data_IF_941244454516
#
_entry.id   IF_941244454516
#
_cell.length_a   1.000
_cell.length_b   1.000
_cell.length_c   1.000
_cell.angle_alpha   90.00
_cell.angle_beta   90.00
_cell.angle_gamma   90.00
#
_symmetry.space_group_name_H-M   'P 1'
#
loop_
_entity.id
_entity.type
_entity.pdbx_description
1 polymer ?
#
# COMPACT_ATOMS: atom_id res chain seq x y z
N UNK A 1 10.14 17.75 -10.61
CA UNK A 1 10.50 17.56 -9.40
C UNK A 1 9.27 16.29 -8.88
N UNK A 2 10.03 15.30 -8.50
CA UNK A 2 9.83 13.65 -7.25
C UNK A 2 9.83 14.36 -5.96
N UNK A 3 8.61 14.33 -5.25
CA UNK A 3 8.40 14.33 -3.80
C UNK A 3 7.39 12.86 -3.80
N UNK A 4 8.33 12.16 -2.80
CA UNK A 4 7.87 10.69 -2.75
C UNK A 4 7.75 10.62 -1.43
N UNK A 5 6.50 10.17 -0.79
CA UNK A 5 6.14 10.35 0.78
C UNK A 5 5.35 8.79 1.29
N UNK A 6 6.05 8.11 2.14
CA UNK A 6 5.79 6.92 2.94
C UNK A 6 4.74 7.23 3.50
N UNK A 7 3.52 6.59 3.55
CA UNK A 7 2.30 6.75 4.30
C UNK A 7 2.17 5.33 4.95
N UNK A 8 2.60 5.59 6.43
CA UNK A 8 2.89 4.00 7.39
C UNK A 8 1.21 3.68 7.85
N UNK A 9 0.62 2.64 7.04
CA UNK A 9 -1.02 2.23 7.53
C UNK A 9 -1.04 2.21 8.71
N UNK A 10 0.28 1.83 9.50
CA UNK A 10 -0.04 1.71 11.15
C UNK A 10 0.07 2.80 12.26
N UNK A 11 -0.03 3.89 11.29
CA UNK A 11 0.21 5.22 12.42
C UNK A 11 -0.81 5.00 12.75
N UNK A 12 -2.10 4.67 12.73
CA UNK A 12 -3.13 4.21 13.00
C UNK A 12 -3.22 3.82 14.80
N UNK A 13 -2.29 3.26 14.99
CA UNK A 13 -1.83 2.48 15.68
C UNK A 13 -1.27 2.85 17.21
N UNK A 14 -1.09 4.60 16.88
CA UNK A 14 -0.28 5.36 17.88
C UNK A 14 -0.76 5.27 18.94
N UNK A 15 0.27 5.44 19.70
CA UNK A 15 -0.13 5.76 21.48
C UNK A 15 -1.14 6.61 21.83
N UNK A 16 -2.19 6.67 22.93
CA UNK A 16 -2.73 7.64 23.61
C UNK A 16 -1.38 8.76 23.81
N UNK A 17 -2.39 9.85 23.38
CA UNK A 17 -2.12 11.20 22.99
C UNK A 17 -1.04 11.43 22.07
N UNK A 18 -0.83 10.64 21.02
CA UNK A 18 0.14 11.01 19.77
C UNK A 18 -0.98 11.15 18.83
N UNK A 19 -0.74 12.63 17.89
CA UNK A 19 -1.49 12.68 17.22
C UNK A 19 -1.57 11.07 15.77
N UNK A 20 -2.61 10.67 15.66
CA UNK A 20 -2.88 10.11 14.75
C UNK A 20 -2.56 10.82 13.34
N UNK A 21 -2.44 10.15 12.20
CA UNK A 21 -2.19 10.46 10.70
C UNK A 21 -3.07 10.12 9.97
N UNK A 22 -4.84 10.56 9.90
CA UNK A 22 -5.69 9.99 8.87
C UNK A 22 -5.02 10.63 7.21
N UNK A 23 -5.28 9.64 6.43
CA UNK A 23 -4.98 9.87 5.15
C UNK A 23 -5.72 11.63 4.93
N UNK A 24 -6.65 12.19 5.11
CA UNK A 24 -8.00 13.06 5.25
C UNK A 24 -7.03 14.17 6.02
N UNK A 25 -6.17 14.29 6.60
CA UNK A 25 -5.29 15.13 6.76
C UNK A 25 -3.95 15.56 6.15
N UNK A 26 -4.14 14.81 5.04
CA UNK A 26 -2.82 14.62 4.22
C UNK A 26 -3.58 16.23 3.32
N UNK A 27 -2.52 17.05 3.22
CA UNK A 27 -2.87 18.10 2.22
C UNK A 27 -2.55 17.53 0.64
N UNK A 28 -3.09 17.39 -0.33
CA UNK A 28 -2.57 16.74 -2.04
C UNK A 28 -1.65 17.33 -2.07
N UNK A 29 -0.84 18.58 -2.33
CA UNK A 29 0.04 18.70 -3.06
C UNK A 29 1.39 18.97 -2.20
N UNK A 30 1.61 18.00 -1.13
CA UNK A 30 2.77 18.24 -0.20
C UNK A 30 3.54 17.20 -0.83
N UNK A 31 2.72 16.07 -1.51
CA UNK A 31 3.64 14.73 -2.02
C UNK A 31 3.37 14.62 -3.89
N UNK A 32 4.64 14.21 -4.81
CA UNK A 32 3.27 13.58 -6.17
C UNK A 32 3.32 12.15 -6.01
N UNK A 33 4.26 11.36 -5.03
CA UNK A 33 3.85 10.18 -5.29
C UNK A 33 3.95 9.65 -3.49
N UNK A 34 2.43 9.46 -3.52
CA UNK A 34 2.50 8.14 -2.08
C UNK A 34 2.48 6.71 -2.34
N UNK A 35 3.63 6.12 -1.45
CA UNK A 35 4.16 4.62 -1.35
C UNK A 35 3.16 4.32 -0.08
N UNK A 36 2.05 3.48 -0.24
CA UNK A 36 1.38 3.29 1.23
C UNK A 36 1.95 1.74 1.83
N UNK A 37 2.87 2.35 2.54
CA UNK A 37 3.54 1.03 3.64
C UNK A 37 2.59 -0.35 4.31
N UNK A 38 2.37 -1.25 4.75
CA UNK A 38 2.82 -2.01 3.69
C UNK A 38 1.30 -3.07 3.17
N UNK A 39 1.78 -3.51 1.65
CA UNK A 39 1.44 -4.42 1.53
C UNK A 39 2.37 -6.09 2.08
N UNK A 40 1.76 -7.12 1.83
CA UNK A 40 2.80 -8.58 2.36
C UNK A 40 2.46 -9.45 1.05
N UNK A 41 3.51 -10.23 0.71
CA UNK A 41 3.14 -11.18 -0.25
C UNK A 41 2.99 -12.72 0.11
N UNK A 42 1.67 -13.23 0.03
CA UNK A 42 1.52 -14.60 0.50
C UNK A 42 2.60 -15.59 0.00
N UNK A 43 3.46 -16.32 0.47
CA UNK A 43 4.68 -16.86 0.16
C UNK A 43 4.44 -17.91 -0.49
N UNK A 44 3.62 -18.55 -0.33
CA UNK A 44 3.15 -19.71 -1.48
C UNK A 44 2.36 -19.77 -2.64
N UNK A 45 1.43 -18.33 -2.73
CA UNK A 45 0.41 -18.12 -3.59
C UNK A 45 0.95 -16.96 -4.35
N UNK A 46 1.65 -16.48 -3.80
CA UNK A 46 2.99 -15.24 -4.29
C UNK A 46 1.05 -13.71 -4.73
N UNK A 47 0.66 -14.01 -4.27
CA UNK A 47 -0.57 -12.88 -3.87
C UNK A 47 -0.02 -11.44 -3.32
N UNK A 48 -0.02 -10.76 -3.60
CA UNK A 48 0.04 -9.50 -2.69
C UNK A 48 -1.23 -9.30 -1.55
N UNK A 49 -0.95 -9.19 -0.66
CA UNK A 49 -2.52 -9.20 0.31
C UNK A 49 -1.91 -7.73 1.20
N UNK A 50 -3.02 -7.47 1.29
CA UNK A 50 -3.50 -6.14 2.39
C UNK A 50 -2.68 -6.53 3.96
N UNK A 51 -1.99 -5.94 4.45
CA UNK A 51 -1.29 -6.56 5.27
C UNK A 51 -2.30 -6.09 6.95
N UNK A 52 -3.06 -5.11 7.11
CA UNK A 52 -4.02 -4.71 8.30
C UNK A 52 -5.31 -4.68 7.22
N UNK A 53 -6.26 -5.23 7.95
CA UNK A 53 -7.82 -5.43 7.91
C UNK A 53 -8.32 -3.75 7.48
N UNK A 54 -7.94 -3.18 8.23
CA UNK A 54 -8.44 -1.35 7.84
C UNK A 54 -8.19 -0.61 6.74
N UNK A 55 -7.40 -1.49 5.89
CA UNK A 55 -6.71 -1.05 4.49
C UNK A 55 -8.02 -1.20 3.47
N UNK A 56 -8.95 -2.21 3.74
CA UNK A 56 -9.59 -2.96 2.82
C UNK A 56 -11.71 -2.52 3.41
N UNK A 57 -10.99 -3.12 5.27
CA UNK A 57 -12.69 -3.37 5.40
C UNK A 57 -12.64 -1.56 5.97
N UNK A 58 -14.13 -1.34 6.50
CA UNK A 58 -14.56 -0.08 6.96
C UNK A 58 -14.69 -0.70 9.06
N UNK A 59 -13.16 -0.39 9.71
CA UNK A 59 -13.07 -0.42 10.61
C UNK A 59 -12.59 0.75 11.60
N UNK A 60 -12.10 1.67 11.23
CA UNK A 60 -11.82 2.70 11.92
C UNK A 60 -12.63 3.71 11.89
N UNK A 61 -12.91 4.66 12.87
CA UNK A 61 -13.66 5.97 13.29
C UNK A 61 -14.42 6.81 11.73
N UNK A 62 -13.73 6.36 10.45
CA UNK A 62 -14.45 6.63 9.00
C UNK A 62 -15.08 6.36 8.39
N UNK A 63 -15.73 4.65 9.08
CA UNK A 63 -16.10 3.75 8.41
C UNK A 63 -16.20 3.97 6.80
N UNK A 64 -14.69 3.78 6.57
CA UNK A 64 -14.24 3.95 5.29
C UNK A 64 -12.65 3.50 4.96
N UNK A 65 -12.62 2.15 3.97
CA UNK A 65 -11.44 1.69 4.12
C UNK A 65 -9.74 2.72 3.55
N UNK A 66 -9.21 2.49 4.31
CA UNK A 66 -7.62 3.55 4.12
C UNK A 66 -7.06 3.75 2.79
N UNK A 67 -7.32 2.77 2.10
CA UNK A 67 -6.78 2.50 0.59
C UNK A 67 -8.08 3.80 -0.14
N UNK A 68 -9.59 3.50 0.23
CA UNK A 68 -10.41 4.44 -0.78
C UNK A 68 -10.22 5.76 -0.16
N UNK A 69 -9.79 6.34 1.18
CA UNK A 69 -9.61 7.21 1.30
C UNK A 69 -8.01 7.90 1.02
N UNK A 70 -7.08 7.58 1.20
CA UNK A 70 -5.69 7.71 0.34
C UNK A 70 -6.18 8.01 -1.52
N UNK A 71 -7.30 7.05 -1.87
CA UNK A 71 -7.66 7.21 -3.22
C UNK A 71 -8.32 8.48 -3.80
N UNK A 72 -9.00 9.18 -2.59
CA UNK A 72 -10.21 10.37 -2.66
C UNK A 72 -9.03 11.60 -3.06
N UNK A 73 -7.66 11.69 -2.37
CA UNK A 73 -6.60 12.53 -2.66
C UNK A 73 -6.01 12.65 -4.37
N UNK A 74 -6.38 11.67 -4.91
CA UNK A 74 -5.97 11.37 -6.51
C UNK A 74 -7.39 12.22 -7.14
N UNK A 75 -8.48 12.13 -6.43
CA UNK A 75 -9.71 13.43 -7.06
C UNK A 75 -9.04 14.89 -6.82
N UNK A 76 -8.52 15.26 -5.61
CA UNK A 76 -8.58 16.38 -5.42
C UNK A 76 -7.22 16.68 -5.79
N UNK A 77 -6.19 16.12 -6.42
CA UNK A 77 -5.33 16.25 -7.34
C UNK A 77 -4.69 15.22 -7.55
N UNK A 78 -5.16 15.57 -9.21
CA UNK A 78 -5.22 13.98 -10.20
C UNK A 78 -3.56 13.84 -10.71
N UNK A 79 -2.98 14.85 -10.44
CA UNK A 79 -1.53 14.37 -10.91
C UNK A 79 -0.71 13.59 -10.25
N UNK A 80 -1.41 13.37 -8.34
CA UNK A 80 -0.83 12.39 -7.74
C UNK A 80 -0.93 10.93 -8.11
N UNK A 81 0.26 10.54 -7.41
CA UNK A 81 0.15 8.66 -8.06
C UNK A 81 0.33 8.14 -6.82
N UNK A 82 -0.53 7.20 -6.38
CA UNK A 82 -0.86 6.23 -5.13
C UNK A 82 -0.22 4.79 -6.14
N UNK A 83 1.08 4.61 -4.62
CA UNK A 83 1.46 3.13 -5.22
C UNK A 83 1.82 2.40 -4.34
N UNK A 84 1.46 1.20 -4.32
CA UNK A 84 1.58 0.04 -2.87
C UNK A 84 2.80 -0.13 -2.12
N UNK A 85 3.49 0.00 -1.52
CA UNK A 85 4.88 -0.54 -0.97
C UNK A 85 4.44 -2.09 -0.44
N UNK A 86 5.57 -2.73 -0.86
CA UNK A 86 5.39 -4.38 -0.50
C UNK A 86 6.60 -4.74 0.10
N UNK A 87 6.43 -5.63 1.11
CA UNK A 87 7.79 -5.83 2.21
C UNK A 87 7.68 -4.94 2.98
N UNK A 88 8.93 -4.40 3.13
CA UNK A 88 9.73 -3.73 4.56
C UNK A 88 10.04 -4.89 5.77
N UNK A 89 10.64 -4.28 6.68
CA UNK A 89 11.38 -5.02 7.94
C UNK A 89 10.81 -6.32 8.21
N UNK A 90 9.34 -5.99 8.65
CA UNK A 90 8.64 -7.06 9.30
C UNK A 90 8.57 -8.24 8.24
N UNK A 91 8.23 -8.05 7.24
CA UNK A 91 8.05 -9.12 6.26
C UNK A 91 8.72 -10.34 6.02
N UNK A 92 10.20 -10.04 6.27
CA UNK A 92 11.61 -10.64 5.90
C UNK A 92 11.90 -10.87 3.98
N UNK A 93 12.86 -11.41 3.98
CA UNK A 93 13.03 -12.11 2.64
C UNK A 93 12.65 -12.97 2.12
N UNK A 94 11.65 -14.24 3.10
CA UNK A 94 11.23 -15.46 2.09
C UNK A 94 10.28 -15.43 1.21
N UNK A 95 9.25 -14.86 1.11
CA UNK A 95 8.23 -14.63 0.03
C UNK A 95 9.37 -13.88 -1.30
N UNK A 96 9.74 -12.89 -0.64
CA UNK A 96 10.97 -12.47 -2.59
C UNK A 96 11.79 -13.55 -2.86
N UNK A 97 12.39 -14.49 -1.94
CA UNK A 97 13.12 -15.48 -2.34
C UNK A 97 12.40 -16.43 -3.36
N UNK A 98 11.01 -16.96 -2.81
CA UNK A 98 10.27 -18.12 -3.67
C UNK A 98 10.12 -17.78 -4.55
N UNK A 99 9.60 -16.29 -4.67
CA UNK A 99 9.22 -15.52 -5.91
C UNK A 99 10.48 -15.63 -7.41
N UNK A 100 11.73 -15.38 -6.69
CA UNK A 100 12.95 -15.57 -7.29
C UNK A 100 13.60 -17.16 -7.69
N UNK A 101 12.61 -17.75 -7.48
CA UNK A 101 13.06 -19.22 -7.81
C UNK A 101 13.31 -19.91 -9.05
N UNK A 102 12.33 -19.18 -9.69
CA UNK A 102 12.15 -19.35 -11.29
C UNK A 102 11.29 -18.83 -12.09
N UNK A 103 10.87 -18.63 -13.22
CA UNK A 103 10.35 -18.00 -13.99
C UNK A 103 8.90 -17.90 -13.83
N UNK A 104 8.31 -19.07 -13.52
CA UNK A 104 7.01 -19.42 -13.34
C UNK A 104 6.30 -18.51 -12.17
N UNK A 105 7.18 -18.58 -11.00
CA UNK A 105 7.00 -18.12 -9.85
C UNK A 105 7.12 -16.82 -9.71
N UNK A 106 8.07 -16.19 -10.59
CA UNK A 106 8.18 -14.36 -11.33
C UNK A 106 6.82 -14.23 -11.98
N UNK A 107 6.45 -14.80 -12.62
CA UNK A 107 5.25 -14.54 -14.01
C UNK A 107 4.41 -14.61 -13.05
N UNK A 108 3.82 -15.68 -12.16
CA UNK A 108 2.57 -15.56 -11.32
C UNK A 108 2.80 -14.44 -10.39
N UNK A 109 3.87 -14.51 -9.42
CA UNK A 109 3.94 -12.81 -9.20
C UNK A 109 3.43 -11.51 -9.95
N UNK A 110 3.37 -11.59 -11.11
CA UNK A 110 3.88 -9.70 -11.77
C UNK A 110 1.84 -9.98 -12.23
N UNK A 111 1.41 -11.32 -12.54
CA UNK A 111 0.05 -11.61 -12.82
C UNK A 111 -0.80 -11.31 -11.50
N UNK A 112 -0.58 -11.72 -10.73
CA UNK A 112 -1.22 -11.48 -9.20
C UNK A 112 -0.98 -9.90 -8.92
N UNK A 113 -0.16 -9.33 -9.05
CA UNK A 113 0.54 -7.68 -8.62
C UNK A 113 -0.51 -6.77 -9.99
N UNK A 114 -0.62 -7.57 -10.87
CA UNK A 114 -1.13 -6.40 -11.98
C UNK A 114 -2.82 -6.74 -11.50
N UNK A 115 -3.18 -7.85 -10.99
CA UNK A 115 -4.59 -7.76 -10.43
C UNK A 115 -4.68 -7.06 -9.20
N UNK A 116 -4.08 -7.28 -8.52
CA UNK A 116 -4.16 -6.30 -6.92
C UNK A 116 -4.53 -4.94 -6.88
N UNK A 117 -3.43 -4.06 -8.02
CA UNK A 117 -3.12 -3.19 -8.61
C UNK A 117 -4.28 -2.46 -9.42
N UNK A 118 -4.99 -3.56 -10.12
CA UNK A 118 -6.57 -2.88 -10.75
C UNK A 118 -7.59 -3.25 -9.94
N UNK A 119 -7.76 -4.22 -9.00
CA UNK A 119 -8.57 -4.11 -7.58
C UNK A 119 -9.10 -2.86 -6.86
N UNK A 120 -7.34 -2.25 -6.61
CA UNK A 120 -7.18 -1.14 -5.20
C UNK A 120 -7.17 0.57 -6.59
N UNK A 121 -7.34 0.29 -7.42
CA UNK A 121 -6.96 1.38 -8.01
C UNK A 121 -5.53 2.37 -7.96
N UNK A 122 -4.57 1.26 -7.33
CA UNK A 122 -2.95 1.71 -7.69
C UNK A 122 -2.69 2.28 -8.96
N UNK A 123 -1.53 2.96 -8.63
CA UNK A 123 -0.92 3.84 -10.03
C UNK A 123 0.37 2.62 -10.43
N UNK A 124 0.82 2.02 -9.01
CA UNK A 124 2.13 1.12 -9.55
C UNK A 124 2.18 0.67 -7.90
N UNK A 125 3.06 -0.21 -8.13
CA UNK A 125 4.32 -0.83 -6.93
C UNK A 125 5.33 -0.49 -6.56
N UNK A 126 5.87 -0.62 -5.33
CA UNK A 126 7.44 -0.32 -4.99
C UNK A 126 7.48 -1.85 -4.19
N UNK A 127 8.77 -2.23 -4.03
CA UNK A 127 9.45 -3.63 -3.46
C UNK A 127 10.23 -3.05 -2.81
N UNK A 128 10.17 -3.00 -1.53
CA UNK A 128 11.03 -2.98 -0.21
C UNK A 128 11.45 -4.16 0.06
#
# INVERSE_FOLDING_TARGET
MRIVCYYANWSLYRLPNTPILYPDAIHPSLCTHIHVAFALINPTTFKIEPSEKHDTHHTDIFGTPLYHRLLKLKQQKSSLKLLIAVGGWTAGSEAFNNILTNSTTRTTFIQRTKDFLHEWDFDGIDLV
#
